data_IF_657112558449
#
_entry.id   IF_657112558449
#
_cell.length_a   1.000
_cell.length_b   1.000
_cell.length_c   1.000
_cell.angle_alpha   90.00
_cell.angle_beta   90.00
_cell.angle_gamma   90.00
#
_symmetry.space_group_name_H-M   'P 1'
#
loop_
_entity.id
_entity.type
_entity.pdbx_description
1 polymer ?
#
# COMPACT_ATOMS: atom_id res chain seq x y z
N UNK A 1 -8.67 21.71 -5.54
CA UNK A 1 -9.70 20.81 -5.96
C UNK A 1 -9.77 19.93 -4.19
N UNK A 2 -10.68 19.73 -4.11
CA UNK A 2 -10.73 18.53 -3.03
C UNK A 2 -10.65 17.23 -3.64
N UNK A 3 -10.19 16.02 -2.87
CA UNK A 3 -9.62 14.35 -3.05
C UNK A 3 -10.43 13.54 -2.61
N UNK A 4 -10.84 12.57 -3.24
CA UNK A 4 -11.36 11.52 -2.33
C UNK A 4 -9.85 10.59 -1.79
N UNK A 5 -9.54 10.38 -0.92
CA UNK A 5 -8.49 9.33 -0.55
C UNK A 5 -8.59 8.45 -0.09
N UNK A 6 -8.85 7.10 -0.43
CA UNK A 6 -8.62 5.68 0.64
C UNK A 6 -6.61 5.40 0.89
N UNK A 7 -6.64 5.09 2.20
CA UNK A 7 -5.54 4.65 2.97
C UNK A 7 -5.72 3.75 3.95
N UNK A 8 -5.05 2.85 3.10
CA UNK A 8 -4.81 1.34 3.68
C UNK A 8 -3.94 1.34 5.29
N UNK A 9 -4.42 0.35 6.05
CA UNK A 9 -3.84 0.47 7.54
C UNK A 9 -3.79 1.89 7.97
N UNK A 10 -4.61 2.73 7.94
CA UNK A 10 -4.75 3.90 8.56
C UNK A 10 -5.55 4.53 10.09
N UNK A 11 -4.99 3.27 10.42
CA UNK A 11 -5.32 3.47 12.09
C UNK A 11 -4.56 4.00 13.18
N UNK A 12 -3.14 3.76 12.57
CA UNK A 12 -2.19 4.14 13.18
C UNK A 12 -1.00 4.28 12.45
N UNK A 13 0.38 4.87 13.15
CA UNK A 13 1.64 5.55 12.32
C UNK A 13 1.41 6.59 11.38
N UNK A 14 1.93 6.02 10.27
CA UNK A 14 2.42 6.27 9.12
C UNK A 14 1.06 7.31 8.12
N UNK A 15 0.40 6.11 8.46
CA UNK A 15 -1.22 6.44 7.18
C UNK A 15 -2.48 7.01 8.33
N UNK A 16 -2.43 7.16 9.87
CA UNK A 16 -2.80 7.70 10.28
C UNK A 16 -2.63 9.04 10.43
N UNK A 17 -1.13 9.19 10.33
CA UNK A 17 -0.65 10.98 10.09
C UNK A 17 -0.53 11.21 9.21
N UNK A 18 -1.07 10.92 7.80
CA UNK A 18 -1.28 11.17 6.29
C UNK A 18 -2.45 11.15 6.60
N UNK A 19 -3.37 10.53 7.22
CA UNK A 19 -5.04 10.90 7.14
C UNK A 19 -5.06 12.14 7.56
N UNK A 20 -4.61 12.68 9.04
CA UNK A 20 -4.69 14.24 9.65
C UNK A 20 -4.24 15.19 8.51
N UNK A 21 -3.15 14.83 8.15
CA UNK A 21 -2.80 15.85 6.89
C UNK A 21 -4.08 16.14 6.06
N UNK A 22 -4.11 15.21 5.21
CA UNK A 22 -5.25 15.30 4.62
C UNK A 22 -6.33 15.68 4.72
N UNK A 23 -7.24 15.58 5.85
CA UNK A 23 -8.48 15.79 6.36
C UNK A 23 -8.21 17.02 6.38
N UNK A 24 -7.18 17.83 7.24
CA UNK A 24 -6.39 19.02 7.84
C UNK A 24 -6.60 20.34 6.30
N UNK A 25 -6.39 19.08 5.35
CA UNK A 25 -6.18 20.29 4.10
C UNK A 25 -7.63 20.34 3.47
N UNK A 26 -8.36 20.13 3.96
CA UNK A 26 -9.98 19.62 3.41
C UNK A 26 -10.60 18.43 2.38
N UNK A 27 -9.38 17.55 2.66
CA UNK A 27 -10.00 16.05 1.62
C UNK A 27 -10.73 15.45 2.26
N UNK A 28 -11.77 14.42 1.05
CA UNK A 28 -11.95 13.56 1.58
C UNK A 28 -11.81 12.62 2.18
N UNK A 29 -11.18 11.58 3.37
CA UNK A 29 -10.50 10.49 3.33
C UNK A 29 -11.35 9.39 3.92
N UNK A 30 -11.14 8.46 3.29
CA UNK A 30 -11.42 7.05 3.98
C UNK A 30 -10.32 6.34 4.16
N UNK A 31 -10.66 5.76 5.40
CA UNK A 31 -9.46 5.22 6.56
C UNK A 31 -10.16 3.43 6.41
N UNK A 32 -9.24 2.68 6.18
CA UNK A 32 -9.33 1.48 6.12
C UNK A 32 -8.38 0.86 7.47
N UNK A 33 -8.82 -0.37 8.43
CA UNK A 33 -8.46 -0.83 9.45
C UNK A 33 -8.88 -2.31 9.48
N UNK A 34 -8.54 -2.99 10.50
CA UNK A 34 -9.07 -4.23 10.58
C UNK A 34 -9.83 -4.49 11.81
N UNK A 35 -9.54 -3.66 12.74
CA UNK A 35 -10.10 -3.39 14.25
C UNK A 35 -10.89 -2.12 13.89
N UNK A 36 -12.18 -2.68 14.73
CA UNK A 36 -13.27 -1.93 14.35
C UNK A 36 -13.14 -0.48 15.59
N UNK A 37 -12.56 -0.99 16.97
CA UNK A 37 -12.40 0.06 17.68
C UNK A 37 -11.14 0.59 17.43
N UNK A 38 -10.15 0.02 17.28
CA UNK A 38 -8.93 1.38 16.19
C UNK A 38 -9.33 2.38 15.14
N UNK A 39 -10.21 1.47 14.19
CA UNK A 39 -11.01 2.57 13.37
C UNK A 39 -11.82 3.76 13.96
N UNK A 40 -12.55 3.31 14.64
CA UNK A 40 -13.56 4.31 15.21
C UNK A 40 -12.75 5.64 15.99
N UNK A 41 -11.77 5.15 16.90
CA UNK A 41 -10.71 6.06 17.63
C UNK A 41 -10.31 6.71 16.67
N UNK A 42 -9.44 6.28 15.37
CA UNK A 42 -8.82 7.20 14.49
C UNK A 42 -9.63 8.12 13.67
N UNK A 43 -11.23 7.38 13.69
CA UNK A 43 -12.30 8.42 13.10
C UNK A 43 -12.18 9.65 14.07
N UNK A 44 -12.31 9.17 15.08
CA UNK A 44 -12.17 10.47 15.95
C UNK A 44 -11.75 11.59 16.34
N UNK A 45 -10.54 10.91 16.18
CA UNK A 45 -9.13 11.56 15.98
C UNK A 45 -9.03 12.84 14.97
N UNK A 46 -9.32 12.23 13.95
CA UNK A 46 -9.70 12.84 12.23
C UNK A 46 -10.51 13.67 12.57
N UNK A 47 -11.33 13.96 13.22
CA UNK A 47 -12.92 14.43 13.23
C UNK A 47 -12.23 15.79 14.19
N UNK A 48 -11.62 15.74 15.11
CA UNK A 48 -11.59 16.45 15.76
C UNK A 48 -10.27 17.75 15.54
N UNK A 49 -10.11 17.70 14.01
CA UNK A 49 -8.80 18.39 13.40
C UNK A 49 -9.52 19.90 12.94
N UNK A 50 -10.93 20.21 13.47
CA UNK A 50 -11.63 21.41 12.77
C UNK A 50 -11.43 21.75 11.35
N UNK A 51 -11.45 20.33 10.48
CA UNK A 51 -11.58 21.02 9.28
C UNK A 51 -12.61 20.38 8.35
N UNK A 52 -12.76 21.35 6.88
CA UNK A 52 -13.91 21.24 6.04
C UNK A 52 -14.05 19.42 5.88
N UNK A 53 -12.61 18.52 6.10
CA UNK A 53 -12.83 17.51 5.70
C UNK A 53 -13.73 16.23 5.89
N UNK A 54 -13.67 15.35 5.43
CA UNK A 54 -14.85 14.16 5.07
C UNK A 54 -14.50 12.77 5.48
N UNK A 55 -14.35 12.17 6.85
CA UNK A 55 -14.24 11.50 7.24
C UNK A 55 -15.08 9.62 7.26
N UNK A 56 -14.56 8.85 6.17
CA UNK A 56 -15.90 7.66 6.07
C UNK A 56 -14.48 6.33 6.25
N UNK A 57 -14.81 5.24 6.36
CA UNK A 57 -14.32 3.96 7.65
C UNK A 57 -14.72 3.01 6.47
N UNK A 58 -13.60 2.39 6.43
CA UNK A 58 -14.13 0.79 5.64
C UNK A 58 -13.57 -0.04 6.32
N UNK A 59 -13.68 -1.65 6.88
CA UNK A 59 -13.13 -2.68 7.29
C UNK A 59 -13.11 -3.74 6.43
N UNK A 60 -11.61 -4.31 6.40
CA UNK A 60 -11.48 -5.70 6.45
C UNK A 60 -9.87 -6.34 6.95
N UNK A 61 -9.98 -7.18 7.00
CA UNK A 61 -8.76 -8.19 7.28
C UNK A 61 -7.64 -8.38 5.78
N UNK A 62 -6.74 -7.31 5.87
CA UNK A 62 -5.79 -8.14 4.48
C UNK A 62 -5.13 -8.83 3.89
N UNK A 63 -5.28 -9.77 5.17
CA UNK A 63 -4.75 -11.16 4.92
C UNK A 63 -5.57 -11.90 4.54
N UNK A 64 -6.54 -11.87 5.03
CA UNK A 64 -7.84 -12.48 3.94
C UNK A 64 -8.07 -11.79 2.33
N UNK A 65 -7.97 -12.21 1.54
CA UNK A 65 -7.83 -12.00 0.47
C UNK A 65 -9.68 -11.82 -0.25
N UNK A 66 -10.48 -13.21 0.10
CA UNK A 66 -12.28 -12.57 0.06
C UNK A 66 -12.50 -11.22 0.70
N UNK A 67 -12.00 -11.14 2.12
CA UNK A 67 -12.63 -9.94 2.43
C UNK A 67 -12.27 -8.31 1.90
N UNK A 68 -10.71 -8.53 0.88
CA UNK A 68 -10.33 -7.72 0.12
C UNK A 68 -11.09 -7.55 -0.85
N UNK A 69 -11.37 -8.75 -1.81
CA UNK A 69 -12.27 -8.71 -2.82
C UNK A 69 -13.61 -7.33 -2.34
N UNK A 70 -14.36 -8.23 -1.14
CA UNK A 70 -15.40 -7.21 -0.62
C UNK A 70 -15.13 -5.87 -0.34
N UNK A 71 -14.24 -5.78 0.16
CA UNK A 71 -14.00 -4.80 0.29
C UNK A 71 -13.30 -3.35 -0.84
N UNK A 72 -12.99 -4.11 -2.33
CA UNK A 72 -12.68 -3.28 -3.35
C UNK A 72 -14.31 -3.63 -3.98
N UNK A 73 -15.19 -4.39 -4.10
CA UNK A 73 -16.25 -4.40 -4.35
C UNK A 73 -17.10 -3.05 -3.23
N UNK A 74 -17.02 -3.22 -2.28
CA UNK A 74 -17.60 -2.14 -1.83
C UNK A 74 -17.31 -0.28 -1.86
N UNK A 75 -16.17 -0.03 -2.07
CA UNK A 75 -15.66 0.87 -2.18
C UNK A 75 -16.05 1.60 -4.05
N UNK A 76 -16.25 0.77 -4.72
CA UNK A 76 -16.87 0.81 -5.97
C UNK A 76 -18.15 1.49 -5.79
N UNK A 77 -18.96 0.25 -5.22
CA UNK A 77 -20.26 0.63 -4.84
C UNK A 77 -20.37 2.04 -4.36
N UNK A 78 -19.83 2.08 -3.17
CA UNK A 78 -20.24 3.70 -2.38
C UNK A 78 -19.36 4.80 -2.14
N UNK A 79 -18.11 4.68 -3.08
CA UNK A 79 -17.44 5.29 -2.83
C UNK A 79 -16.44 6.03 -4.67
N UNK A 80 -16.97 5.46 -4.98
CA UNK A 80 -16.07 5.84 -6.70
C UNK A 80 -17.27 7.18 -6.92
N UNK A 81 -16.01 8.11 -7.98
CA UNK A 81 -14.83 7.77 -8.24
C UNK A 81 -13.59 8.44 -6.87
N UNK A 82 -12.68 7.41 -7.29
CA UNK A 82 -11.67 7.57 -5.91
C UNK A 82 -10.48 8.18 -6.74
N UNK A 83 -10.00 9.69 -5.85
CA UNK A 83 -8.72 10.08 -6.90
C UNK A 83 -7.67 9.95 -6.27
N UNK A 84 -7.34 9.23 -4.98
CA UNK A 84 -5.90 8.66 -4.88
C UNK A 84 -5.85 7.56 -4.03
N UNK A 85 -5.05 6.46 -4.18
CA UNK A 85 -5.98 5.25 -3.41
C UNK A 85 -3.99 4.92 -2.79
N UNK A 86 -3.72 4.83 -1.52
CA UNK A 86 -2.53 4.77 -0.81
C UNK A 86 -2.71 3.28 -0.31
N UNK A 87 -1.62 2.51 -0.81
CA UNK A 87 -1.55 1.13 -0.12
C UNK A 87 -0.87 1.41 1.21
N UNK A 88 -1.08 2.07 2.13
CA UNK A 88 -0.06 1.88 2.88
C UNK A 88 0.03 0.90 3.95
N UNK A 89 -0.82 -0.41 4.30
CA UNK A 89 -1.00 -1.19 5.26
C UNK A 89 0.20 -1.73 4.77
N UNK A 90 0.96 -3.04 5.89
CA UNK A 90 2.56 -3.96 5.48
C UNK A 90 2.38 -4.13 7.30
N UNK A 91 3.33 -5.25 7.05
CA UNK A 91 3.93 -6.02 8.50
C UNK A 91 4.99 -6.40 7.90
N UNK A 92 5.65 -6.71 9.17
CA UNK A 92 7.00 -7.02 9.39
C UNK A 92 6.67 -8.66 10.06
N UNK A 93 6.37 -8.45 11.38
CA UNK A 93 6.08 -9.56 12.11
C UNK A 93 4.81 -10.26 12.33
N UNK A 94 4.42 -11.42 12.45
CA UNK A 94 3.12 -11.79 12.80
C UNK A 94 3.38 -12.89 13.71
N UNK A 95 2.52 -12.98 14.66
CA UNK A 95 2.38 -14.17 15.53
C UNK A 95 1.66 -15.25 15.27
N UNK A 96 1.12 -15.43 14.10
CA UNK A 96 0.58 -16.35 12.85
C UNK A 96 1.30 -15.56 11.41
N UNK A 97 2.75 -16.65 10.97
CA UNK A 97 3.41 -16.03 10.22
C UNK A 97 2.55 -16.71 8.38
N UNK A 98 1.38 -17.95 8.97
CA UNK A 98 1.26 -18.60 7.95
C UNK A 98 -0.38 -18.59 7.52
N UNK A 99 -0.73 -17.73 6.12
CA UNK A 99 -2.21 -17.99 6.54
C UNK A 99 -2.90 -19.39 6.17
N UNK A 100 -4.21 -19.23 6.29
CA UNK A 100 -4.80 -20.43 6.37
C UNK A 100 -4.59 -20.94 5.14
N UNK A 101 -4.88 -20.35 4.17
CA UNK A 101 -4.33 -21.10 2.59
C UNK A 101 -2.82 -21.02 2.46
N UNK A 102 -1.72 -21.22 3.25
CA UNK A 102 -0.61 -21.41 3.46
C UNK A 102 0.48 -21.01 2.49
N UNK A 103 -0.10 -19.49 2.53
CA UNK A 103 0.56 -18.14 2.12
C UNK A 103 1.18 -17.77 3.36
N UNK A 104 2.79 -17.27 3.24
CA UNK A 104 3.26 -16.02 4.28
C UNK A 104 2.60 -14.77 4.35
N UNK A 105 1.83 -14.47 4.99
CA UNK A 105 1.00 -13.58 5.41
C UNK A 105 1.86 -12.33 4.87
N UNK A 106 3.09 -11.70 5.07
CA UNK A 106 3.62 -10.92 4.74
C UNK A 106 3.39 -10.89 3.14
N UNK A 107 3.66 -12.12 2.09
CA UNK A 107 3.45 -11.98 0.68
C UNK A 107 1.81 -10.74 0.92
N UNK A 108 0.85 -12.24 1.43
CA UNK A 108 -0.50 -11.69 1.54
C UNK A 108 -0.56 -10.07 1.75
N UNK A 109 -0.25 -9.37 3.06
CA UNK A 109 -0.61 -8.10 3.28
C UNK A 109 -0.40 -7.01 2.15
N UNK A 110 1.48 -7.54 2.22
CA UNK A 110 2.32 -6.70 1.83
C UNK A 110 2.34 -6.35 0.06
N UNK A 111 2.13 -7.51 -0.85
CA UNK A 111 1.81 -7.97 -2.13
C UNK A 111 1.04 -7.97 -2.78
N UNK A 112 -0.20 -9.57 -2.37
CA UNK A 112 -1.45 -9.64 -3.10
C UNK A 112 -2.37 -8.94 -2.50
N UNK A 113 -2.90 -8.63 -1.58
CA UNK A 113 -3.84 -7.48 -1.28
C UNK A 113 -4.00 -6.43 -2.06
N UNK A 114 -2.54 -4.97 -1.89
CA UNK A 114 -2.44 -4.26 -1.95
C UNK A 114 -2.88 -4.74 -3.90
N UNK A 115 -2.24 -5.82 -4.49
CA UNK A 115 -2.14 -5.69 -5.99
C UNK A 115 -3.80 -6.10 -6.15
N UNK A 116 -4.61 -7.16 -5.63
CA UNK A 116 -5.72 -7.30 -6.04
C UNK A 116 -6.51 -6.25 -6.01
N UNK A 117 -6.50 -5.24 -4.72
CA UNK A 117 -7.48 -4.04 -4.58
C UNK A 117 -6.97 -2.87 -5.84
N UNK A 118 -5.69 -2.79 -6.01
CA UNK A 118 -5.35 -1.69 -7.44
C UNK A 118 -6.04 -2.48 -8.74
N UNK A 119 -5.85 -3.99 -8.38
CA UNK A 119 -6.31 -4.62 -10.04
C UNK A 119 -8.16 -4.15 -9.99
N UNK A 120 -8.71 -4.54 -8.77
CA UNK A 120 -10.20 -4.43 -8.89
C UNK A 120 -10.41 -3.13 -8.78
N UNK A 121 -9.98 -1.81 -8.41
CA UNK A 121 -10.37 -0.56 -8.05
C UNK A 121 -9.85 0.23 -9.28
N UNK A 122 -9.06 0.27 -10.61
CA UNK A 122 -8.25 0.73 -11.51
C UNK A 122 -9.03 1.21 -12.99
N UNK A 123 -10.03 0.04 -13.01
CA UNK A 123 -10.86 0.14 -14.21
C UNK A 123 -11.60 1.25 -13.69
N UNK A 124 -12.26 1.78 -12.48
CA UNK A 124 -13.41 2.49 -12.23
C UNK A 124 -12.41 4.11 -11.08
N UNK A 125 -11.36 4.24 -11.79
CA UNK A 125 -10.70 5.20 -10.95
C UNK A 125 -10.69 6.76 -12.44
N UNK A 126 -11.11 7.64 -12.32
CA UNK A 126 -11.12 8.79 -12.82
C UNK A 126 -9.53 8.81 -13.57
N UNK A 127 -9.38 9.38 -14.53
CA UNK A 127 -7.73 10.27 -15.36
C UNK A 127 -7.49 10.76 -14.78
N UNK A 128 -5.81 10.60 -14.62
CA UNK A 128 -4.66 11.08 -13.54
C UNK A 128 -5.27 11.14 -11.72
N UNK A 129 -5.92 9.93 -11.48
CA UNK A 129 -6.19 9.50 -10.47
C UNK A 129 -4.70 8.59 -9.76
N UNK A 130 -4.42 8.35 -8.44
CA UNK A 130 -3.12 7.77 -8.10
C UNK A 130 -3.46 6.72 -7.37
N UNK A 131 -2.58 5.73 -7.63
CA UNK A 131 -1.95 4.74 -6.84
C UNK A 131 -0.83 4.81 -6.22
N UNK A 132 -0.84 4.77 -4.95
CA UNK A 132 0.65 4.57 -3.85
C UNK A 132 0.84 3.25 -3.43
N UNK A 133 1.74 2.92 -3.59
CA UNK A 133 2.22 1.69 -2.83
C UNK A 133 3.12 2.11 -1.87
N UNK A 134 3.38 1.96 -1.05
CA UNK A 134 4.42 1.72 -0.21
C UNK A 134 5.07 0.53 0.23
N UNK A 135 6.20 0.97 -0.59
CA UNK A 135 7.38 0.15 -1.12
C UNK A 135 8.55 -0.14 0.69
N UNK A 136 9.89 0.29 0.43
CA UNK A 136 10.88 0.26 1.27
C UNK A 136 11.72 0.18 0.69
N UNK A 137 12.95 0.42 1.51
CA UNK A 137 14.51 0.41 0.99
C UNK A 137 14.60 -1.09 1.22
N UNK A 138 14.44 -1.70 2.22
CA UNK A 138 14.43 -3.05 2.25
C UNK A 138 13.64 -4.03 0.90
N UNK A 139 14.77 -3.87 -0.10
CA UNK A 139 14.27 -4.77 -1.21
C UNK A 139 15.29 -6.42 -1.26
N UNK A 140 14.79 -7.44 -1.37
CA UNK A 140 15.51 -8.73 -1.95
C UNK A 140 14.74 -9.66 -2.97
N UNK A 141 15.47 -10.00 -4.04
CA UNK A 141 15.38 -11.41 -4.65
C UNK A 141 13.96 -11.90 -4.52
N UNK A 142 12.60 -11.72 -5.29
CA UNK A 142 11.43 -12.80 -4.70
C UNK A 142 11.74 -14.00 -5.37
N UNK A 143 11.95 -15.30 -4.41
CA UNK A 143 12.01 -16.28 -4.67
C UNK A 143 10.16 -17.13 -4.66
N UNK A 144 9.57 -17.53 -6.09
CA UNK A 144 8.84 -17.91 -5.95
C UNK A 144 7.68 -18.87 -5.67
N UNK A 145 8.70 -19.50 -4.88
CA UNK A 145 8.35 -20.88 -3.77
C UNK A 145 8.02 -20.31 -2.72
N UNK A 146 8.61 -19.38 -2.12
CA UNK A 146 8.44 -18.82 -0.88
C UNK A 146 7.27 -17.96 -0.70
N UNK A 147 7.02 -17.23 -2.21
CA UNK A 147 5.73 -16.39 -2.53
C UNK A 147 4.88 -17.69 -2.46
N UNK A 148 5.07 -18.60 -3.04
CA UNK A 148 3.66 -20.22 -2.75
C UNK A 148 3.72 -20.38 -1.74
N UNK A 149 4.27 -20.30 -1.10
CA UNK A 149 4.54 -20.85 0.45
C UNK A 149 5.05 -22.38 0.55
N UNK A 150 5.45 -22.39 -0.31
CA UNK A 150 6.27 -23.94 -0.58
C UNK A 150 7.53 -24.03 0.42
N UNK A 151 8.63 -22.21 0.65
CA UNK A 151 9.38 -22.64 1.38
C UNK A 151 9.09 -21.10 2.22
N UNK A 152 9.75 -21.64 3.40
CA UNK A 152 9.72 -20.96 4.68
C UNK A 152 11.11 -19.71 4.70
N UNK A 153 10.56 -18.18 5.00
CA UNK A 153 11.48 -17.47 5.17
C UNK A 153 11.34 -16.87 6.70
N UNK A 154 12.69 -16.64 6.86
CA UNK A 154 12.66 -15.48 7.99
C UNK A 154 11.72 -14.12 8.16
N UNK A 155 11.67 -13.48 9.34
CA UNK A 155 10.38 -12.40 8.86
C UNK A 155 11.23 -11.33 8.03
N UNK A 156 12.70 -10.78 7.98
CA UNK A 156 12.96 -9.55 7.36
C UNK A 156 13.01 -10.59 5.63
N UNK A 157 13.69 -11.54 5.19
CA UNK A 157 13.92 -12.05 4.21
C UNK A 157 12.30 -12.03 3.76
N UNK A 158 11.08 -12.60 4.17
CA UNK A 158 9.82 -12.09 3.25
C UNK A 158 9.29 -11.24 3.56
N UNK A 159 9.49 -9.92 4.34
CA UNK A 159 9.53 -8.81 4.28
C UNK A 159 9.83 -8.13 2.98
N UNK A 160 11.41 -8.10 3.15
CA UNK A 160 12.07 -7.23 1.51
C UNK A 160 11.62 -7.81 0.36
N UNK A 161 11.71 -9.55 0.31
CA UNK A 161 10.65 -9.76 -1.01
C UNK A 161 9.48 -9.52 -1.37
N UNK A 162 8.78 -8.94 0.13
CA UNK A 162 7.26 -8.82 -0.20
C UNK A 162 7.39 -7.19 -1.00
N UNK A 163 8.55 -6.90 -0.71
CA UNK A 163 8.44 -5.20 -0.71
C UNK A 163 8.97 -4.95 -2.27
N UNK A 164 9.60 -5.62 -2.46
CA UNK A 164 10.35 -6.12 -4.17
C UNK A 164 8.89 -6.67 -4.77
N UNK A 165 8.51 -7.50 -4.69
CA UNK A 165 7.94 -7.59 -5.26
C UNK A 165 6.07 -6.89 -5.41
N UNK A 166 6.02 -5.71 -4.14
CA UNK A 166 5.16 -4.92 -4.70
C UNK A 166 5.68 -3.56 -5.93
N UNK A 167 6.66 -3.37 -5.64
CA UNK A 167 7.11 -2.86 -6.26
C UNK A 167 7.55 -3.08 -8.25
N UNK A 168 8.14 -3.95 -8.10
CA UNK A 168 8.02 -5.03 -9.38
C UNK A 168 6.51 -5.04 -10.01
N UNK A 169 5.10 -5.20 -9.62
CA UNK A 169 3.93 -5.39 -10.06
C UNK A 169 3.58 -3.70 -10.10
N UNK A 170 3.99 -2.36 -9.59
CA UNK A 170 3.46 -1.46 -9.77
C UNK A 170 4.02 -1.08 -10.63
N UNK A 171 5.36 -0.95 -11.31
CA UNK A 171 5.75 -0.61 -12.73
C UNK A 171 4.87 -1.67 -13.73
N UNK A 172 5.09 -3.39 -13.45
CA UNK A 172 4.05 -4.45 -14.65
C UNK A 172 2.59 -3.57 -14.73
N UNK A 173 2.05 -3.24 -13.78
CA UNK A 173 0.69 -2.13 -13.56
C UNK A 173 0.78 -0.89 -14.65
N UNK A 174 1.56 -0.28 -13.92
CA UNK A 174 1.86 1.44 -14.89
C UNK A 174 1.41 0.89 -16.01
N UNK A 175 2.45 -0.17 -16.98
CA UNK A 175 2.60 -0.57 -18.51
C UNK A 175 1.29 -0.95 -18.96
N UNK A 176 0.77 -1.56 -18.39
CA UNK A 176 -1.05 -1.70 -19.15
C UNK A 176 -1.57 -0.74 -19.54
N UNK A 177 -2.01 -1.04 -20.56
CA UNK A 177 -2.72 -0.12 -21.70
C UNK A 177 -4.12 0.50 -20.60
N UNK A 178 -4.96 -0.32 -20.41
CA UNK A 178 -5.59 0.37 -19.00
C UNK A 178 -5.30 0.75 -17.91
N UNK A 179 -4.27 1.13 -17.87
CA UNK A 179 -4.22 1.81 -16.45
C UNK A 179 -3.14 3.32 -17.12
N UNK A 180 -2.79 3.23 -18.19
CA UNK A 180 -1.93 4.26 -19.13
C UNK A 180 -2.85 6.08 -18.24
N UNK A 181 -3.82 6.27 -18.02
CA UNK A 181 -4.55 7.58 -17.45
C UNK A 181 -3.99 7.69 -16.15
N UNK A 182 -3.94 6.52 -15.31
CA UNK A 182 -3.69 6.29 -13.69
C UNK A 182 -1.90 6.29 -13.25
N UNK A 183 -1.66 6.96 -12.80
CA UNK A 183 -0.35 7.13 -11.54
C UNK A 183 -0.25 5.78 -10.92
N UNK A 184 0.44 5.12 -11.42
CA UNK A 184 0.87 4.19 -10.29
C UNK A 184 2.25 4.30 -9.57
N UNK A 185 2.68 4.15 -8.85
CA UNK A 185 3.83 4.88 -8.15
C UNK A 185 4.16 3.60 -6.75
N UNK A 186 6.09 3.34 -6.63
CA UNK A 186 6.21 2.67 -5.28
C UNK A 186 6.77 4.05 -4.80
N UNK A 187 6.46 3.87 -3.38
CA UNK A 187 7.53 4.80 -2.15
C UNK A 187 8.03 4.44 -1.64
N UNK A 188 9.61 4.44 -1.33
CA UNK A 188 9.95 3.91 0.45
C UNK A 188 9.56 5.37 1.11
N UNK A 189 8.46 5.24 1.92
CA UNK A 189 7.97 7.01 3.02
C UNK A 189 9.46 6.94 3.97
N UNK A 190 10.48 6.42 3.82
CA UNK A 190 11.47 6.54 4.84
C UNK A 190 12.29 5.49 5.81
N UNK A 191 13.66 5.12 6.05
CA UNK A 191 13.91 4.48 7.06
C UNK A 191 14.01 4.63 8.36
N UNK A 192 13.47 3.52 9.15
CA UNK A 192 13.51 3.43 10.48
C UNK A 192 12.99 4.92 11.11
N UNK A 193 10.97 5.05 10.66
CA UNK A 193 10.14 5.69 11.18
C UNK A 193 10.18 5.15 12.18
N UNK A 194 9.67 5.84 13.53
CA UNK A 194 8.64 5.81 14.72
C UNK A 194 7.53 4.81 14.61
N UNK A 195 7.44 3.78 13.54
CA UNK A 195 5.87 3.16 13.42
C UNK A 195 6.01 2.03 14.62
N UNK A 196 5.03 1.40 15.00
CA UNK A 196 4.89 0.19 15.72
C UNK A 196 5.43 -1.17 15.32
N UNK A 197 5.50 -0.88 13.70
CA UNK A 197 6.60 -1.91 13.01
C UNK A 197 8.14 -2.04 13.12
N UNK A 198 8.91 -0.34 13.45
CA UNK A 198 10.25 -0.14 13.52
C UNK A 198 10.48 -0.30 14.77
N UNK A 199 9.73 -0.14 15.84
CA UNK A 199 9.67 -0.49 17.63
C UNK A 199 9.88 -1.74 17.60
N UNK A 200 8.78 -2.70 16.87
CA UNK A 200 8.79 -4.40 17.06
C UNK A 200 10.13 -5.05 16.63
N UNK A 201 10.36 -4.46 15.24
CA UNK A 201 11.15 -4.93 14.74
C UNK A 201 12.73 -5.00 14.89
N UNK A 202 13.15 -3.76 15.24
CA UNK A 202 14.23 -2.94 15.70
C UNK A 202 14.25 -2.77 16.65
N UNK A 203 13.37 -2.87 17.71
CA UNK A 203 13.83 -1.95 19.23
C UNK A 203 14.23 -0.52 19.36
N UNK A 204 14.20 -0.06 18.03
CA UNK A 204 14.44 1.71 18.24
C UNK A 204 13.51 2.49 18.00
N UNK A 205 14.18 3.91 19.12
CA UNK A 205 12.93 4.84 18.76
C UNK A 205 11.96 5.38 17.48
N UNK A 206 12.85 5.25 16.44
CA UNK A 206 12.77 5.88 15.08
C UNK A 206 12.74 7.18 14.70
N UNK A 207 12.42 7.54 13.78
CA UNK A 207 12.29 8.87 13.09
C UNK A 207 10.50 9.71 13.28
N UNK A 208 10.88 10.94 13.16
CA UNK A 208 8.96 11.35 12.66
C UNK A 208 8.69 10.40 11.57
N UNK A 209 7.30 10.09 12.15
CA UNK A 209 6.73 9.10 11.13
C UNK A 209 5.92 10.65 9.95
N UNK A 210 6.15 11.93 10.87
CA UNK A 210 5.93 13.00 10.01
C UNK A 210 6.44 13.20 8.34
N UNK A 211 7.60 12.40 8.40
CA UNK A 211 8.83 12.56 7.36
C UNK A 211 7.59 11.25 6.30
N UNK A 212 7.53 10.02 6.79
CA UNK A 212 6.24 9.92 6.36
C UNK A 212 5.04 9.72 5.60
N UNK A 213 4.35 10.91 6.51
CA UNK A 213 3.68 11.40 6.41
C UNK A 213 3.41 12.45 5.08
N UNK A 214 4.84 13.31 4.88
CA UNK A 214 4.64 14.08 4.63
C UNK A 214 4.71 13.95 2.96
N UNK A 215 5.73 12.86 2.81
CA UNK A 215 6.18 11.90 1.31
C UNK A 215 4.75 11.24 0.67
N UNK A 216 4.11 10.51 1.53
CA UNK A 216 2.59 10.13 1.10
C UNK A 216 1.73 11.06 0.31
N UNK A 217 1.11 12.64 1.53
CA UNK A 217 0.60 13.63 0.45
C UNK A 217 0.91 14.52 -0.32
N UNK A 218 2.65 14.69 -0.12
CA UNK A 218 3.47 14.83 -1.73
C UNK A 218 3.18 14.03 -2.38
N UNK A 219 3.25 12.68 -2.65
CA UNK A 219 2.48 11.83 -4.03
C UNK A 219 1.20 11.90 -4.12
N UNK A 220 0.57 12.15 -2.76
CA UNK A 220 -1.23 11.87 -3.50
C UNK A 220 -1.33 13.28 -4.19
N UNK A 221 -0.67 14.29 -4.07
CA UNK A 221 -1.53 15.98 -4.27
C UNK A 221 -0.35 16.77 -5.36
N UNK A 222 0.83 16.18 -4.93
CA UNK A 222 2.06 17.58 -6.02
C UNK A 222 1.78 16.85 -7.28
N UNK A 223 2.09 18.14 -8.21
CA UNK A 223 2.78 18.21 -9.41
C UNK A 223 3.94 16.89 -10.08
N UNK A 224 4.84 17.09 -8.90
CA UNK A 224 6.01 16.55 -8.84
C UNK A 224 5.64 15.10 -9.04
N UNK A 225 5.22 14.05 -8.90
CA UNK A 225 4.31 12.99 -9.49
C UNK A 225 3.32 12.58 -10.58
N UNK A 226 2.98 13.74 -11.22
CA UNK A 226 2.07 13.31 -12.07
C UNK A 226 2.52 12.45 -13.31
N UNK A 227 3.51 12.43 -13.81
CA UNK A 227 4.45 11.46 -14.86
C UNK A 227 5.06 10.78 -13.86
N UNK A 228 4.82 10.29 -12.49
CA UNK A 228 5.95 9.29 -11.78
C UNK A 228 4.98 7.64 -11.86
N UNK A 229 4.36 7.39 -13.32
CA UNK A 229 4.11 6.11 -13.27
C UNK A 229 4.98 5.04 -13.74
N UNK A 230 4.70 4.00 -12.74
CA UNK A 230 6.01 2.97 -12.65
C UNK A 230 7.47 3.21 -11.96
N UNK A 231 7.50 4.38 -11.33
CA UNK A 231 8.75 4.85 -10.91
C UNK A 231 8.75 4.43 -9.60
N UNK A 232 9.61 4.32 -8.50
CA UNK A 232 10.25 4.42 -7.56
C UNK A 232 10.57 5.15 -6.61
N UNK A 233 9.85 6.42 -5.96
CA UNK A 233 10.56 7.20 -5.30
C UNK A 233 11.11 6.84 -3.73
N UNK A 234 12.28 6.83 -3.53
CA UNK A 234 13.53 6.86 -2.47
C UNK A 234 13.13 8.41 -1.77
N UNK A 235 12.36 8.17 -0.15
CA UNK A 235 12.53 9.37 0.55
C UNK A 235 13.44 9.51 1.36
N UNK A 236 14.32 8.67 1.65
CA UNK A 236 15.74 8.45 2.03
C UNK A 236 16.78 9.76 0.93
N UNK A 237 16.46 9.48 -0.18
CA UNK A 237 16.90 10.02 -0.74
C UNK A 237 16.67 11.21 -1.56
N UNK A 238 15.37 11.32 -1.06
CA UNK A 238 14.40 12.66 -1.48
C UNK A 238 14.52 12.85 -2.82
N UNK A 239 14.17 11.53 -3.89
CA UNK A 239 14.22 11.67 -5.13
C UNK A 239 13.50 10.19 -5.97
N UNK A 240 13.13 10.35 -7.02
CA UNK A 240 13.06 9.11 -7.95
C UNK A 240 14.66 9.01 -7.99
N UNK A 241 14.95 7.57 -7.78
CA UNK A 241 15.56 6.24 -7.41
C UNK A 241 15.60 5.12 -8.32
N UNK A 242 15.99 4.56 -8.69
CA UNK A 242 16.46 3.12 -8.78
C UNK A 242 16.05 2.16 -7.83
N UNK A 243 14.71 1.25 -8.27
CA UNK A 243 14.25 0.24 -7.25
C UNK A 243 15.43 -0.88 -7.50
N UNK A 244 15.52 -2.09 -6.65
CA UNK A 244 16.23 -3.12 -6.43
C UNK A 244 16.33 -3.41 -8.50
N UNK A 245 17.47 -4.39 -8.85
CA UNK A 245 17.39 -4.19 -10.12
C UNK A 245 16.17 -5.23 -11.16
N UNK A 246 15.60 -6.37 -10.05
CA UNK A 246 14.44 -7.15 -10.61
C UNK A 246 13.60 -6.28 -11.06
N UNK A 247 13.16 -5.12 -10.48
CA UNK A 247 12.09 -4.13 -10.61
C UNK A 247 12.17 -3.21 -11.94
N UNK A 248 13.17 -3.60 -12.32
CA UNK A 248 13.73 -2.75 -13.79
C UNK A 248 13.66 -3.72 -14.59
N UNK A 249 13.26 -5.24 -14.66
CA UNK A 249 13.37 -6.03 -15.70
C UNK A 249 12.26 -6.66 -15.86
N UNK A 250 11.64 -5.97 -17.12
CA UNK A 250 10.36 -6.27 -17.47
C UNK A 250 9.76 -7.61 -17.62
N UNK A 251 10.31 -8.45 -17.96
CA UNK A 251 10.20 -9.91 -18.33
C UNK A 251 9.72 -10.82 -16.70
N UNK A 252 10.80 -10.70 -15.78
CA UNK A 252 10.65 -10.77 -14.29
C UNK A 252 9.54 -10.02 -13.50
N UNK A 253 9.30 -9.30 -13.74
CA UNK A 253 7.87 -8.13 -13.20
C UNK A 253 6.93 -8.56 -14.07
N UNK A 254 6.94 -8.96 -15.10
CA UNK A 254 5.80 -9.69 -15.62
C UNK A 254 5.40 -11.48 -15.50
N UNK A 255 6.24 -12.26 -15.14
CA UNK A 255 6.45 -13.63 -14.67
C UNK A 255 5.87 -12.91 -13.51
N UNK A 256 6.39 -12.07 -12.29
CA UNK A 256 5.75 -11.90 -10.78
C UNK A 256 4.32 -11.87 -10.75
N UNK A 257 3.88 -10.77 -12.15
CA UNK A 257 2.60 -10.63 -11.77
C UNK A 257 1.51 -11.69 -12.65
N UNK A 258 2.28 -12.63 -13.85
CA UNK A 258 1.55 -14.32 -13.50
C UNK A 258 1.12 -14.90 -12.39
N UNK A 259 2.57 -15.31 -11.62
CA UNK A 259 2.26 -15.74 -10.64
C UNK A 259 1.28 -15.38 -9.48
N UNK A 260 1.05 -13.79 -9.28
CA UNK A 260 0.02 -13.38 -8.10
C UNK A 260 -0.82 -13.51 -9.35
N UNK A 261 -1.64 -13.55 -9.98
CA UNK A 261 -2.90 -14.00 -10.68
C UNK A 261 -2.86 -15.56 -10.48
N UNK A 262 -2.06 -16.37 -10.58
CA UNK A 262 -2.26 -17.72 -10.14
C UNK A 262 -2.95 -17.85 -8.82
N UNK A 263 -1.86 -16.99 -8.37
CA UNK A 263 -2.62 -17.61 -6.78
C UNK A 263 -3.58 -16.93 -6.18
N UNK A 264 -4.43 -16.09 -6.83
CA UNK A 264 -5.44 -14.91 -6.74
C UNK A 264 -6.68 -15.62 -7.28
N UNK A 265 -6.84 -16.59 -8.20
CA UNK A 265 -7.88 -17.60 -9.12
C UNK A 265 -8.72 -18.69 -8.01
N UNK A 266 -8.09 -19.06 -6.92
CA UNK A 266 -8.37 -19.10 -5.97
C UNK A 266 -9.34 -18.66 -4.92
N UNK A 267 -9.21 -17.41 -5.20
CA UNK A 267 -10.00 -16.41 -4.18
C UNK A 267 -11.19 -16.00 -4.91
N UNK A 268 -12.07 -16.41 -4.69
CA UNK A 268 -13.85 -16.32 -5.41
C UNK A 268 -14.53 -17.54 -5.13
#
# INVERSE_FOLDING_TARGET
MTKRVLITGATDGIGLETAKRLVGEGHQVIIHGRNPEKIAAAKQQLLATQSDGWVETCQADLSRLNEVEALAKQLRARHSPLDVIINNAGILRSPTPVTPEGLDIRFVVNTLAPYLLARQLAAGLPAKARIINLSSAAQAPVEFEALKGEKPLDDMQAYAQSKLALTMWTRALSQREENRDVVIVAVNPGSLLASKMVKEGFGVAGKSLAIGAGILVKAALSGEFTDASGRYFDNDEGRFASPHQDALDDDKCAELVAMLEALLKGVG
#
